data_IF_899500643731
#
_entry.id   IF_899500643731
#
_cell.length_a   1.000
_cell.length_b   1.000
_cell.length_c   1.000
_cell.angle_alpha   90.00
_cell.angle_beta   90.00
_cell.angle_gamma   90.00
#
_symmetry.space_group_name_H-M   'P 1'
#
loop_
_entity.id
_entity.type
_entity.pdbx_description
1 polymer ?
#
# COMPACT_ATOMS: atom_id res chain seq x y z
N UNK A 1 -11.56 13.17 4.41
CA UNK A 1 -10.50 12.83 4.87
C UNK A 1 -9.60 12.62 3.46
N UNK A 2 -8.79 13.48 3.08
CA UNK A 2 -7.58 12.80 1.73
C UNK A 2 -6.22 13.06 2.98
N UNK A 3 -5.56 11.99 2.64
CA UNK A 3 -4.73 11.03 3.38
C UNK A 3 -3.75 10.53 1.95
N UNK A 4 -2.09 10.86 1.89
CA UNK A 4 -1.16 10.79 1.35
C UNK A 4 -0.10 10.36 1.98
N UNK A 5 0.01 8.88 1.73
CA UNK A 5 1.22 7.66 2.97
C UNK A 5 2.17 7.39 2.24
N UNK A 6 2.74 9.14 1.06
CA UNK A 6 4.20 8.88 0.24
C UNK A 6 4.18 7.21 -0.02
N UNK A 7 3.70 6.86 -0.33
CA UNK A 7 4.29 5.22 -0.81
C UNK A 7 4.90 5.36 -2.01
N UNK A 8 6.45 4.97 -2.10
CA UNK A 8 7.79 4.77 -2.98
C UNK A 8 6.83 3.97 -4.12
N UNK A 9 6.43 3.00 -3.72
CA UNK A 9 5.78 1.92 -4.88
C UNK A 9 4.30 1.95 -5.19
N UNK A 10 3.81 2.08 -6.39
CA UNK A 10 2.39 1.29 -6.25
C UNK A 10 2.17 -0.09 -6.19
N UNK A 11 2.04 -0.22 -4.64
CA UNK A 11 1.72 -1.65 -4.20
C UNK A 11 -0.01 -2.07 -4.15
N UNK A 12 -0.51 -3.25 -4.47
CA UNK A 12 -1.57 -3.32 -4.18
C UNK A 12 -2.00 -4.17 -2.65
N UNK A 13 -2.92 -2.68 -2.50
CA UNK A 13 -3.85 -2.96 -1.34
C UNK A 13 -4.77 -3.14 -1.09
N UNK A 14 -5.68 -4.67 -1.25
CA UNK A 14 -6.48 -4.90 -2.19
C UNK A 14 -8.03 -5.29 -0.77
N UNK A 15 -7.29 -4.85 0.20
CA UNK A 15 -7.99 -5.08 1.51
C UNK A 15 -7.49 -4.08 2.49
N UNK A 16 -8.22 -3.79 3.49
CA UNK A 16 -7.87 -2.60 4.89
C UNK A 16 -8.50 -2.97 5.92
N UNK A 17 -7.78 -3.57 7.08
CA UNK A 17 -7.99 -3.20 8.34
C UNK A 17 -9.04 -2.21 9.07
N UNK A 18 -9.92 -2.50 9.77
CA UNK A 18 -10.49 -1.23 10.34
C UNK A 18 -11.08 -1.49 12.14
N UNK A 19 -10.62 -0.78 12.66
CA UNK A 19 -10.84 -1.05 14.04
C UNK A 19 -11.23 0.15 15.14
N UNK A 20 -11.59 0.34 16.24
CA UNK A 20 -12.04 1.34 16.99
C UNK A 20 -11.46 2.48 16.66
N UNK A 21 -9.90 2.36 16.94
CA UNK A 21 -9.13 3.36 16.54
C UNK A 21 -7.90 3.45 15.48
N UNK A 22 -7.85 2.64 14.96
CA UNK A 22 -7.00 2.65 13.48
C UNK A 22 -7.59 1.95 12.01
N UNK A 23 -6.80 2.50 11.44
CA UNK A 23 -7.76 1.66 9.77
C UNK A 23 -5.75 1.32 9.79
N UNK A 24 -6.02 -0.02 9.28
CA UNK A 24 -4.98 -0.87 9.04
C UNK A 24 -4.19 -1.02 7.43
N UNK A 25 -3.54 -0.43 6.93
CA UNK A 25 -3.29 -0.93 4.83
C UNK A 25 -2.13 -1.65 5.49
N UNK A 26 -2.09 -2.86 4.24
CA UNK A 26 -1.32 -3.77 3.68
C UNK A 26 -0.14 -2.87 2.55
N UNK A 27 1.12 -2.78 2.66
CA UNK A 27 1.88 -2.73 1.87
C UNK A 27 2.82 -3.63 1.77
N UNK A 28 2.43 -5.06 0.77
CA UNK A 28 3.11 -5.80 -0.10
C UNK A 28 3.52 -5.56 -1.12
N UNK A 29 4.83 -6.78 -1.49
CA UNK A 29 5.28 -6.48 -2.18
C UNK A 29 4.83 -6.92 -3.72
N UNK A 30 3.93 -6.44 -3.96
CA UNK A 30 2.75 -6.95 -5.08
C UNK A 30 2.22 -5.60 -6.02
N UNK A 31 3.52 -5.35 -6.54
CA UNK A 31 3.54 -3.75 -7.51
C UNK A 31 2.70 -3.78 -8.98
N UNK A 32 2.23 -2.77 -9.40
CA UNK A 32 1.93 -2.46 -10.60
C UNK A 32 2.83 -2.23 -11.58
N UNK A 33 3.07 -2.99 -12.80
CA UNK A 33 4.59 -2.83 -13.30
C UNK A 33 3.65 -2.52 -14.90
N UNK A 34 3.46 -1.52 -15.82
CA UNK A 34 3.24 -0.74 -16.55
C UNK A 34 4.33 -1.62 -17.65
N UNK A 35 5.24 -1.10 -17.29
CA UNK A 35 6.25 -1.72 -19.01
C UNK A 35 6.24 -3.51 -18.97
N UNK A 36 5.94 -3.82 -18.03
CA UNK A 36 5.91 -5.33 -18.01
C UNK A 36 4.22 -5.79 -19.17
N UNK A 37 3.33 -4.95 -18.38
CA UNK A 37 1.95 -4.94 -19.34
C UNK A 37 1.96 -4.57 -20.94
N UNK A 38 2.91 -3.51 -21.22
CA UNK A 38 3.16 -2.92 -22.58
C UNK A 38 4.09 -4.10 -23.75
N UNK A 39 5.03 -5.33 -22.90
CA UNK A 39 5.88 -6.03 -23.59
C UNK A 39 4.55 -7.57 -23.59
N UNK A 40 3.02 -7.73 -23.17
CA UNK A 40 2.25 -8.25 -23.17
C UNK A 40 2.29 -9.10 -22.06
N UNK A 41 3.13 -8.87 -21.02
CA UNK A 41 3.16 -9.40 -19.64
C UNK A 41 1.70 -9.34 -18.82
N UNK A 42 1.65 -9.71 -17.62
CA UNK A 42 0.77 -9.41 -16.34
C UNK A 42 1.17 -7.79 -16.14
N UNK A 43 0.06 -7.22 -15.53
CA UNK A 43 0.57 -6.35 -14.76
C UNK A 43 0.50 -6.12 -13.52
N UNK A 44 0.49 -7.22 -13.00
CA UNK A 44 0.69 -7.04 -11.54
C UNK A 44 2.38 -8.00 -11.35
N UNK A 45 3.37 -7.68 -10.48
CA UNK A 45 4.41 -8.08 -10.24
C UNK A 45 4.79 -8.55 -8.83
N UNK A 46 5.44 -9.41 -8.41
CA UNK A 46 5.91 -9.87 -7.17
C UNK A 46 7.41 -9.36 -7.05
N UNK A 47 7.63 -8.55 -5.97
CA UNK A 47 8.74 -8.15 -6.02
C UNK A 47 9.50 -8.99 -4.79
N UNK A 48 9.97 -10.19 -4.96
CA UNK A 48 10.51 -11.16 -3.62
C UNK A 48 11.39 -10.60 -2.90
N UNK A 49 12.56 -9.64 -3.48
CA UNK A 49 13.41 -9.18 -2.61
C UNK A 49 13.02 -7.90 -2.02
N UNK A 50 11.71 -7.67 -1.97
CA UNK A 50 11.35 -6.22 -1.53
C UNK A 50 10.71 -6.54 0.33
N UNK A 51 10.08 -5.42 0.76
CA UNK A 51 9.22 -5.67 2.09
C UNK A 51 8.08 -5.84 1.97
N UNK A 52 7.47 -6.09 3.11
CA UNK A 52 6.34 -5.68 3.67
C UNK A 52 6.28 -5.01 4.54
N UNK A 53 5.17 -4.02 4.61
CA UNK A 53 4.76 -3.56 6.15
C UNK A 53 3.60 -2.89 6.36
N UNK A 54 2.34 -2.70 7.56
CA UNK A 54 1.68 -2.43 7.74
C UNK A 54 1.71 -1.05 8.28
N UNK A 55 0.51 -0.57 7.57
CA UNK A 55 0.71 0.82 7.77
C UNK A 55 -0.21 1.64 8.73
N UNK A 56 -0.93 2.15 9.96
CA UNK A 56 -1.14 2.03 11.31
C UNK A 56 -1.67 3.80 11.16
N UNK A 57 -3.01 4.02 10.26
CA UNK A 57 -3.74 5.11 10.65
C UNK A 57 -4.62 5.44 11.95
N UNK A 58 -4.10 6.35 12.19
CA UNK A 58 -5.81 6.57 13.37
C UNK A 58 -6.77 7.19 12.52
N UNK A 59 -8.55 6.20 13.19
CA UNK A 59 -9.41 6.58 12.62
C UNK A 59 -10.09 7.88 12.06
N UNK A 60 -9.63 8.50 13.13
CA UNK A 60 -9.59 9.88 12.45
C UNK A 60 -9.03 11.04 12.58
N UNK A 61 -7.62 10.16 12.53
CA UNK A 61 -6.58 11.39 12.25
C UNK A 61 -6.01 11.42 10.59
N UNK A 62 -4.88 12.37 10.35
CA UNK A 62 -4.44 12.89 9.06
C UNK A 62 -3.09 12.14 8.18
N UNK A 63 -2.71 12.71 7.88
CA UNK A 63 -1.26 11.95 7.23
C UNK A 63 0.43 11.83 8.38
N UNK A 64 0.00 12.82 8.90
CA UNK A 64 0.98 13.71 9.73
C UNK A 64 0.47 12.51 11.36
N UNK A 65 -0.35 11.73 11.39
CA UNK A 65 -0.76 10.83 12.54
C UNK A 65 -0.06 9.49 12.05
N UNK A 66 0.32 8.71 10.87
CA UNK A 66 0.52 7.38 10.34
C UNK A 66 1.76 7.21 11.68
N UNK A 67 1.58 5.66 11.65
CA UNK A 67 2.39 5.10 12.48
C UNK A 67 3.12 3.97 11.45
N UNK A 68 4.33 4.02 11.83
CA UNK A 68 5.06 3.12 10.78
C UNK A 68 5.60 1.62 11.53
#
# INVERSE_FOLDING_TARGET
MRLDLQFKRSSLSHDIGITQKYNAILDVPLVMDINQLLKGGPLMKFEKDSYARIGMIPRYGDADSVMD
#
